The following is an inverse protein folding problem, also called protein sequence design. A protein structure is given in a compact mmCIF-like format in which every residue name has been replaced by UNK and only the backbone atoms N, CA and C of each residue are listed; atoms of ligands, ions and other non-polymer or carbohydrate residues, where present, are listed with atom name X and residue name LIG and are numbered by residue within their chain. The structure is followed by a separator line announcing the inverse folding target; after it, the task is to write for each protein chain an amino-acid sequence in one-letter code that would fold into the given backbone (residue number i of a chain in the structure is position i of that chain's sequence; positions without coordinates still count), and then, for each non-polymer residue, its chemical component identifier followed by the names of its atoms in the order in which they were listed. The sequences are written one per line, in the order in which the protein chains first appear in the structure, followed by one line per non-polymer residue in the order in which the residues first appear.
data_IF_039313446633
#
_entry.id   IF_039313446633
#
_cell.length_a   1.000
_cell.length_b   1.000
_cell.length_c   1.000
_cell.angle_alpha   90.00
_cell.angle_beta   90.00
_cell.angle_gamma   90.00
#
_symmetry.space_group_name_H-M   'P 1'
#
loop_
_entity.id
_entity.type
_entity.pdbx_description
1 polymer ?
#
# COMPACT_ATOMS: atom_id res chain seq x y z
N UNK A 1 1.33 1.10 21.82
CA UNK A 1 1.90 0.78 20.78
C UNK A 1 1.74 1.65 19.58
N UNK A 2 2.55 2.15 18.71
CA UNK A 2 2.31 3.29 17.56
C UNK A 2 2.00 2.25 16.10
N UNK A 3 2.11 0.97 16.18
CA UNK A 3 2.10 -0.10 15.04
C UNK A 3 0.49 -0.59 15.02
N UNK A 4 -0.50 -0.20 16.38
CA UNK A 4 -1.52 -0.36 15.74
C UNK A 4 -2.22 0.28 14.91
N UNK A 5 -3.51 -0.58 14.07
CA UNK A 5 -4.14 -0.37 12.96
C UNK A 5 -4.48 1.12 12.88
N UNK A 6 -5.43 1.04 13.99
CA UNK A 6 -5.88 2.47 14.56
C UNK A 6 -5.64 3.60 14.67
N UNK A 7 -3.81 3.42 14.61
CA UNK A 7 -3.00 5.20 14.76
C UNK A 7 -2.40 5.07 13.64
N UNK A 8 -2.68 4.13 12.29
CA UNK A 8 -1.95 4.44 11.12
C UNK A 8 -3.12 4.82 10.22
N UNK A 9 -3.86 3.46 10.24
CA UNK A 9 -5.14 3.31 9.17
C UNK A 9 -6.43 3.59 9.79
N UNK A 10 -6.98 4.72 8.97
CA UNK A 10 -8.52 4.67 8.86
C UNK A 10 -9.80 3.85 8.23
N UNK A 11 -10.01 2.70 9.02
CA UNK A 11 -10.81 1.96 8.32
C UNK A 11 -12.08 2.66 8.13
N UNK A 12 -12.47 3.70 7.82
CA UNK A 12 -13.58 4.43 6.99
C UNK A 12 -13.71 3.76 5.91
N UNK A 13 -14.69 3.40 5.25
CA UNK A 13 -15.00 3.16 3.94
C UNK A 13 -13.83 2.60 3.43
N UNK A 14 -12.86 1.78 4.02
CA UNK A 14 -11.72 0.71 4.07
C UNK A 14 -12.82 -0.69 3.37
N UNK A 15 -12.68 -0.80 1.76
CA UNK A 15 -13.43 -2.57 1.45
C UNK A 15 -13.34 -3.77 2.74
N UNK A 16 -12.31 -3.84 3.38
CA UNK A 16 -12.03 -4.43 4.33
C UNK A 16 -12.01 -4.25 5.57
N UNK A 17 -12.50 -3.53 6.14
CA UNK A 17 -12.25 -2.92 7.33
C UNK A 17 -12.27 -3.82 8.59
N UNK A 18 -13.44 -4.97 8.11
CA UNK A 18 -13.61 -5.99 9.32
C UNK A 18 -12.25 -6.83 9.47
N UNK A 19 -11.70 -6.97 8.29
CA UNK A 19 -10.63 -8.14 8.27
C UNK A 19 -9.82 -8.33 9.39
N UNK A 20 -8.97 -6.45 9.10
CA UNK A 20 -8.24 -6.04 10.52
C UNK A 20 -8.87 -5.92 12.19
N UNK A 21 -9.43 -6.56 12.24
CA UNK A 21 -10.21 -6.26 13.69
C UNK A 21 -9.91 -7.49 14.21
N UNK A 22 -9.22 -7.31 15.16
CA UNK A 22 -8.31 -8.49 16.27
C UNK A 22 -6.70 -8.48 16.02
N UNK A 23 -6.64 -8.28 14.87
CA UNK A 23 -4.68 -7.95 14.32
C UNK A 23 -3.70 -7.40 15.06
N UNK A 24 -2.71 -7.83 15.63
CA UNK A 24 -1.89 -6.66 16.54
C UNK A 24 -1.25 -6.16 15.88
N UNK A 25 -0.94 -6.18 14.56
CA UNK A 25 -0.56 -5.48 13.72
C UNK A 25 -0.80 -5.41 12.21
N UNK A 26 -0.90 -4.34 11.75
CA UNK A 26 -1.50 -4.12 9.83
C UNK A 26 -1.13 -4.91 9.25
N UNK A 27 0.10 -5.30 9.02
CA UNK A 27 0.71 -6.15 7.97
C UNK A 27 0.22 -7.54 8.39
N UNK A 28 -0.33 -8.00 9.46
CA UNK A 28 -1.04 -9.54 9.66
C UNK A 28 -1.98 -9.41 8.59
N UNK A 29 -2.64 -8.39 7.76
CA UNK A 29 -3.83 -8.29 6.54
C UNK A 29 -3.48 -9.57 5.41
N UNK A 30 -2.26 -9.13 5.47
CA UNK A 30 -1.33 -9.67 3.88
C UNK A 30 -1.61 -11.27 3.68
N UNK A 31 -1.50 -11.60 5.00
CA UNK A 31 -1.60 -13.30 4.97
C UNK A 31 -3.30 -13.71 4.59
N UNK A 32 -4.57 -12.58 4.73
CA UNK A 32 -5.95 -13.11 4.74
C UNK A 32 -6.58 -12.48 3.00
N UNK A 33 -5.32 -12.00 2.59
CA UNK A 33 -6.03 -11.30 1.11
C UNK A 33 -5.97 -12.22 0.12
N UNK A 34 -5.79 -13.16 -0.16
CA UNK A 34 -5.79 -14.42 -1.13
C UNK A 34 -7.69 -14.67 -0.53
N UNK A 35 -8.24 -14.62 0.46
CA UNK A 35 -9.45 -15.07 0.53
C UNK A 35 -10.32 -13.18 0.80
N UNK A 36 -9.49 -12.45 0.98
CA UNK A 36 -10.55 -11.35 1.24
C UNK A 36 -11.36 -10.96 0.01
N UNK A 37 -10.65 -10.67 -1.38
CA UNK A 37 -11.24 -11.12 -2.82
C UNK A 37 -12.43 -11.54 -2.58
N UNK A 38 -12.78 -12.78 -2.64
CA UNK A 38 -14.07 -12.82 -2.22
C UNK A 38 -14.94 -12.46 -1.42
N UNK A 39 -14.56 -12.62 0.00
CA UNK A 39 -15.33 -12.63 1.02
C UNK A 39 -16.07 -10.56 0.51
N UNK A 40 -15.21 -9.79 -0.11
CA UNK A 40 -16.09 -8.63 -0.56
C UNK A 40 -16.54 -8.55 -1.64
N UNK A 41 -16.23 -9.58 -2.58
CA UNK A 41 -17.53 -9.30 -4.09
C UNK A 41 -18.90 -10.33 -3.19
N UNK A 42 -18.22 -11.22 -2.53
CA UNK A 42 -19.82 -11.78 -1.92
C UNK A 42 -20.60 -11.07 -1.04
N UNK A 43 -19.94 -10.06 -0.41
CA UNK A 43 -20.49 -9.00 0.36
C UNK A 43 -21.05 -7.21 -0.53
N UNK A 44 -20.72 -7.39 -1.56
CA UNK A 44 -21.01 -6.52 -2.32
C UNK A 44 -21.04 -6.79 -3.79
N UNK A 45 -22.16 -7.97 -3.57
CA UNK A 45 -22.77 -8.55 -5.03
C UNK A 45 -22.54 -7.52 -6.04
N UNK A 46 -23.11 -6.41 -5.81
CA UNK A 46 -23.23 -5.36 -7.19
C UNK A 46 -22.58 -4.19 -7.85
N UNK A 47 -21.25 -4.23 -6.36
CA UNK A 47 -20.38 -3.20 -6.55
C UNK A 47 -19.16 -3.35 -7.53
N UNK A 48 -19.19 -4.65 -8.01
CA UNK A 48 -17.97 -4.89 -9.15
C UNK A 48 -18.26 -5.91 -10.07
N UNK A 49 -18.14 -5.22 -11.12
CA UNK A 49 -18.52 -5.95 -12.80
C UNK A 49 -16.73 -6.80 -13.15
N UNK A 50 -16.87 -8.18 -13.30
CA UNK A 50 -16.16 -9.08 -13.82
C UNK A 50 -15.60 -8.87 -15.30
N UNK A 51 -14.69 -8.16 -15.42
CA UNK A 51 -13.79 -7.51 -17.03
C UNK A 51 -13.25 -8.34 -17.63
N UNK A 52 -12.36 -9.78 -17.24
CA UNK A 52 -11.87 -10.71 -16.81
C UNK A 52 -11.65 -11.70 -16.15
N UNK A 53 -11.13 -13.19 -16.33
CA UNK A 53 -11.25 -14.06 -15.07
C UNK A 53 -10.32 -14.07 -14.13
N UNK A 54 -11.24 -13.29 -13.07
CA UNK A 54 -10.00 -13.27 -11.59
C UNK A 54 -10.06 -11.72 -11.30
N UNK A 55 -10.14 -10.83 -12.33
CA UNK A 55 -10.51 -9.47 -12.38
C UNK A 55 -11.80 -8.92 -12.06
N UNK A 56 -11.57 -7.74 -10.94
CA UNK A 56 -13.39 -7.17 -10.73
C UNK A 56 -13.13 -5.42 -10.52
N UNK A 57 -13.81 -4.93 -11.10
CA UNK A 57 -14.18 -3.32 -11.48
C UNK A 57 -14.94 -2.71 -10.62
N UNK A 58 -14.98 -1.71 -10.34
CA UNK A 58 -16.19 -0.90 -9.31
C UNK A 58 -16.58 0.12 -10.97
N UNK A 59 -17.84 0.47 -10.61
CA UNK A 59 -18.46 1.22 -11.55
C UNK A 59 -17.32 2.67 -11.90
N UNK A 60 -17.16 2.86 -13.28
CA UNK A 60 -16.96 4.60 -13.63
C UNK A 60 -15.39 4.39 -13.75
N UNK A 61 -14.72 3.09 -13.04
CA UNK A 61 -13.01 2.76 -13.29
C UNK A 61 -12.82 3.08 -14.20
N UNK A 62 -11.81 3.84 -14.98
CA UNK A 62 -11.22 3.54 -16.24
C UNK A 62 -10.19 3.06 -16.40
N UNK A 63 -9.46 2.11 -17.65
CA UNK A 63 -8.86 1.37 -17.80
C UNK A 63 -8.34 1.14 -19.19
N UNK A 64 -6.65 1.96 -19.24
CA UNK A 64 -6.27 2.00 -20.73
C UNK A 64 -6.02 0.40 -21.15
N UNK A 65 -6.24 0.39 -22.38
CA UNK A 65 -5.62 -0.88 -22.97
C UNK A 65 -4.86 -1.85 -22.92
N UNK A 66 -3.60 -0.83 -22.70
CA UNK A 66 -2.04 -1.45 -22.32
C UNK A 66 -2.04 -1.97 -20.77
N UNK A 67 -2.99 -1.61 -20.11
CA UNK A 67 -3.18 -2.21 -18.63
C UNK A 67 -3.00 -3.62 -18.55
N UNK A 68 -2.37 -4.51 -17.90
CA UNK A 68 -1.90 -5.85 -17.49
C UNK A 68 -2.59 -6.23 -16.32
N UNK A 69 -3.15 -7.30 -16.26
CA UNK A 69 -3.69 -7.87 -14.98
C UNK A 69 -2.76 -9.46 -14.77
N UNK A 70 -2.51 -9.99 -13.41
CA UNK A 70 -2.46 -10.65 -13.42
C UNK A 70 -3.30 -11.37 -11.97
N UNK A 71 -4.44 -12.02 -12.48
CA UNK A 71 -5.56 -12.40 -11.49
C UNK A 71 -4.49 -13.05 -9.81
N UNK A 72 -5.68 -13.04 -8.53
CA UNK A 72 -6.93 -12.32 -8.45
C UNK A 72 -6.31 -10.83 -8.15
N UNK A 73 -7.45 -9.81 -8.97
CA UNK A 73 -6.83 -8.44 -8.78
C UNK A 73 -8.77 -7.75 -8.82
N UNK A 74 -8.80 -6.98 -7.55
CA UNK A 74 -10.42 -6.25 -7.54
C UNK A 74 -9.37 -4.95 -7.21
N UNK A 75 -10.72 -3.62 -7.69
CA UNK A 75 -10.47 -2.61 -8.26
C UNK A 75 -11.95 -1.71 -7.93
N UNK A 76 -11.54 -0.89 -6.70
CA UNK A 76 -12.91 0.07 -6.35
C UNK A 76 -13.14 0.89 -8.01
N UNK A 77 -14.00 1.50 -7.63
CA UNK A 77 -14.92 2.56 -8.14
C UNK A 77 -14.37 3.78 -8.66
N UNK A 78 -14.53 4.60 -9.57
CA UNK A 78 -13.82 5.83 -10.32
C UNK A 78 -12.38 5.85 -10.25
N UNK A 79 -11.82 4.39 -10.24
CA UNK A 79 -10.22 4.37 -10.44
C UNK A 79 -9.97 5.23 -11.54
N UNK A 80 -8.27 5.16 -12.52
CA UNK A 80 -7.91 5.70 -13.04
C UNK A 80 -6.74 4.14 -13.21
N UNK A 81 -6.68 3.80 -14.20
CA UNK A 81 -5.67 2.82 -14.42
C UNK A 81 -4.80 2.81 -15.86
N UNK A 82 -3.69 3.71 -15.71
CA UNK A 82 -2.89 4.51 -16.95
C UNK A 82 -2.23 3.27 -17.76
N UNK A 83 -1.91 3.55 -18.85
CA UNK A 83 -1.18 2.61 -19.97
C UNK A 83 -0.11 2.41 -19.31
N UNK A 84 0.67 1.07 -19.39
CA UNK A 84 1.53 0.06 -19.05
C UNK A 84 1.48 -0.12 -17.38
N UNK A 85 0.21 0.28 -16.79
CA UNK A 85 0.06 -0.39 -15.67
C UNK A 85 -0.13 -2.32 -15.14
N UNK A 86 0.75 -2.63 -14.42
CA UNK A 86 0.82 -4.02 -14.09
C UNK A 86 0.32 -4.36 -12.86
N UNK A 87 -0.90 -4.62 -13.00
CA UNK A 87 -1.86 -4.98 -11.45
C UNK A 87 -1.51 -7.18 -11.26
N UNK A 88 -0.82 -7.29 -10.66
CA UNK A 88 -0.21 -9.10 -10.18
C UNK A 88 -1.58 -8.93 -8.72
N UNK A 89 -1.12 -10.48 -8.38
CA UNK A 89 -2.47 -11.68 -7.87
C UNK A 89 -2.44 -10.93 -6.66
N UNK A 90 -3.35 -11.04 -6.05
CA UNK A 90 -3.73 -10.69 -4.35
C UNK A 90 -3.58 -8.73 -4.29
N UNK A 91 -4.44 -8.00 -5.30
CA UNK A 91 -4.44 -6.53 -5.17
C UNK A 91 -5.70 -6.06 -5.38
N UNK A 92 -5.75 -4.95 -3.92
CA UNK A 92 -7.23 -4.90 -3.67
C UNK A 92 -6.73 -3.48 -3.48
N UNK A 93 -7.71 -2.30 -4.54
CA UNK A 93 -7.66 -1.03 -4.77
C UNK A 93 -8.88 -0.18 -4.61
N UNK A 94 -8.47 0.17 -3.40
CA UNK A 94 -10.09 1.07 -3.08
C UNK A 94 -10.42 2.05 -4.07
N UNK A 95 -11.44 3.01 -4.45
CA UNK A 95 -12.69 3.70 -4.75
C UNK A 95 -11.19 5.39 -5.11
N UNK A 96 -11.29 5.91 -6.20
CA UNK A 96 -10.81 6.62 -6.88
C UNK A 96 -9.24 6.77 -6.68
N UNK A 97 -8.85 5.56 -6.60
CA UNK A 97 -7.39 5.55 -6.59
C UNK A 97 -6.73 6.16 -8.12
N UNK A 98 -5.16 6.16 -8.38
CA UNK A 98 -4.34 6.22 -9.04
C UNK A 98 -3.28 4.93 -9.22
N UNK A 99 -3.94 4.43 -10.41
CA UNK A 99 -2.43 3.75 -10.62
C UNK A 99 -2.06 3.72 -12.40
N UNK A 100 -0.65 4.52 -11.90
CA UNK A 100 -0.29 5.38 -13.11
C UNK A 100 1.34 4.43 -13.93
N UNK A 101 1.53 5.01 -14.80
CA UNK A 101 2.19 4.69 -16.16
C UNK A 101 3.41 3.82 -15.69
N UNK A 102 3.72 2.46 -16.14
CA UNK A 102 4.67 1.92 -15.92
C UNK A 102 4.57 1.46 -14.18
N UNK A 103 3.18 1.61 -13.45
CA UNK A 103 3.38 1.07 -12.01
C UNK A 103 3.00 -0.40 -11.93
N UNK A 104 3.60 -0.98 -10.94
CA UNK A 104 3.72 -2.77 -10.42
C UNK A 104 2.84 -2.61 -9.19
N UNK A 105 1.94 -2.87 -8.66
CA UNK A 105 1.59 -3.55 -7.62
C UNK A 105 1.10 -5.08 -7.70
N UNK A 106 1.69 -5.17 -6.98
CA UNK A 106 1.36 -7.08 -6.33
C UNK A 106 1.49 -7.30 -4.95
N UNK A 107 -0.05 -7.92 -4.47
CA UNK A 107 0.36 -8.44 -3.19
C UNK A 107 0.06 -7.37 -2.50
N UNK A 108 -1.15 -6.49 -2.30
CA UNK A 108 -1.35 -5.15 -1.55
C UNK A 108 -2.51 -5.12 -1.70
N UNK A 109 -3.03 -4.21 -0.71
CA UNK A 109 -4.16 -3.32 0.02
C UNK A 109 -3.55 -1.55 -0.29
N UNK A 110 -4.44 -1.26 -1.17
CA UNK A 110 -3.95 0.37 -1.69
C UNK A 110 -5.47 0.74 -1.36
N UNK A 111 -5.57 1.75 -0.47
CA UNK A 111 -7.17 2.69 0.51
C UNK A 111 -7.52 3.25 -0.28
N UNK A 112 -8.74 3.95 -0.68
CA UNK A 112 -8.99 5.59 -1.15
C UNK A 112 -8.66 6.31 -1.33
N UNK A 113 -8.57 6.82 -2.55
CA UNK A 113 -7.46 7.88 -3.22
C UNK A 113 -6.22 7.91 -2.96
N UNK A 114 -5.37 6.46 -3.28
CA UNK A 114 -4.33 6.52 -3.31
C UNK A 114 -3.74 6.67 -4.40
N UNK A 115 -2.66 7.53 -4.29
CA UNK A 115 -2.02 7.87 -5.95
C UNK A 115 -0.46 6.95 -6.47
N UNK A 116 -0.18 6.44 -6.81
CA UNK A 116 0.69 5.83 -7.60
C UNK A 116 1.28 6.00 -8.93
N UNK A 117 1.46 7.04 -9.18
CA UNK A 117 1.60 7.96 -10.73
C UNK A 117 2.63 7.82 -11.75
N UNK A 118 3.20 7.39 -11.13
CA UNK A 118 4.93 7.30 -12.21
C UNK A 118 5.57 6.04 -11.96
N UNK A 119 5.90 5.05 -12.63
CA UNK A 119 6.95 3.98 -12.54
C UNK A 119 7.08 3.97 -10.88
N UNK A 120 6.09 3.12 -10.70
CA UNK A 120 6.46 2.94 -8.81
C UNK A 120 5.83 1.12 -8.81
N UNK A 121 6.71 1.03 -7.70
CA UNK A 121 6.62 -0.59 -7.59
C UNK A 121 6.24 -0.55 -5.72
N UNK A 122 5.13 -1.47 -6.06
CA UNK A 122 4.08 -1.55 -4.44
C UNK A 122 4.16 -3.30 -4.65
N UNK A 123 4.41 -3.82 -3.70
CA UNK A 123 4.76 -5.10 -3.11
C UNK A 123 4.20 -5.49 -1.93
N UNK A 124 3.98 -6.46 -1.61
CA UNK A 124 3.68 -6.90 -0.06
C UNK A 124 3.41 -5.64 0.61
N UNK A 125 1.98 -5.07 0.51
CA UNK A 125 2.09 -3.28 1.33
C UNK A 125 0.88 -2.76 1.72
N UNK A 126 0.69 -2.29 2.31
CA UNK A 126 -0.98 -1.57 3.01
C UNK A 126 -0.57 0.08 2.44
N UNK A 127 -1.38 0.81 1.72
CA UNK A 127 -1.20 1.80 1.87
C UNK A 127 -2.70 2.65 2.40
N UNK A 128 -2.74 3.37 3.37
CA UNK A 128 -3.72 3.95 3.76
C UNK A 128 -4.25 5.09 2.65
N UNK A 129 -5.81 5.86 3.37
CA UNK A 129 -6.26 6.82 2.20
C UNK A 129 -5.70 7.92 2.09
N UNK A 130 -5.44 7.97 0.70
CA UNK A 130 -4.41 9.24 -0.03
C UNK A 130 -3.40 9.31 -0.07
N UNK A 131 -2.69 8.03 0.39
CA UNK A 131 -1.33 7.81 0.18
C UNK A 131 -0.86 8.17 -1.16
N UNK A 132 0.35 9.09 -0.96
CA UNK A 132 1.12 9.36 -2.45
C UNK A 132 2.20 9.02 -2.93
N UNK A 133 2.70 8.36 -3.61
CA UNK A 133 4.07 7.91 -4.32
C UNK A 133 4.38 9.12 -5.48
N UNK A 134 5.85 9.25 -5.39
CA UNK A 134 6.11 10.63 -6.20
C UNK A 134 6.77 9.81 -7.19
N UNK A 135 7.03 10.11 -8.47
CA UNK A 135 7.82 9.46 -9.25
C UNK A 135 8.98 8.93 -9.20
N UNK A 136 8.41 7.33 -9.45
CA UNK A 136 10.01 6.82 -9.16
C UNK A 136 10.78 6.41 -7.72
N UNK A 137 9.18 6.47 -6.99
CA UNK A 137 9.56 5.79 -5.36
C UNK A 137 9.09 4.28 -5.70
N UNK A 138 10.01 3.72 -5.26
CA UNK A 138 9.80 2.04 -4.72
C UNK A 138 9.48 1.79 -3.19
N UNK A 139 8.59 0.45 -3.33
CA UNK A 139 8.72 -0.08 -1.79
C UNK A 139 9.18 -1.32 -2.50
N UNK A 140 10.15 -1.51 -2.10
CA UNK A 140 10.98 -3.21 -1.68
C UNK A 140 10.57 -3.66 -0.45
N UNK A 141 10.51 -5.29 -1.49
CA UNK A 141 9.54 -6.33 -0.35
C UNK A 141 10.01 -7.33 0.23
N UNK A 142 11.72 -7.34 -0.23
CA UNK A 142 12.65 -8.58 0.11
C UNK A 142 13.90 -8.10 0.69
N UNK A 143 14.17 -8.68 1.44
CA UNK A 143 14.98 -8.85 2.36
C UNK A 143 16.97 -9.24 1.15
N UNK A 144 17.79 -8.73 0.91
CA UNK A 144 18.67 -9.15 -0.01
C UNK A 144 19.55 -10.26 0.94
N UNK A 145 19.25 -9.91 2.29
CA UNK A 145 20.40 -11.07 2.77
C UNK A 145 19.00 -12.02 3.80
N UNK A 146 19.46 -13.33 3.73
CA UNK A 146 18.73 -14.41 4.25
C UNK A 146 17.81 -14.25 5.58
N UNK A 147 16.82 -14.85 5.72
CA UNK A 147 15.93 -14.47 6.86
C UNK A 147 14.68 -13.82 6.12
N UNK A 148 13.91 -13.63 7.24
CA UNK A 148 12.65 -12.51 7.52
C UNK A 148 13.24 -11.23 7.53
N UNK A 149 11.46 -10.22 7.08
CA UNK A 149 11.64 -8.92 7.08
C UNK A 149 11.38 -8.82 8.65
N UNK A 150 11.67 -7.57 9.19
CA UNK A 150 12.00 -7.32 10.55
C UNK A 150 11.37 -5.73 10.77
N UNK A 151 10.59 -5.54 11.50
CA UNK A 151 10.17 -3.68 11.57
C UNK A 151 11.08 -3.37 12.88
N UNK A 152 11.26 -2.26 12.57
CA UNK A 152 11.80 -1.72 13.52
C UNK A 152 11.93 -0.66 13.95
N UNK A 153 11.63 -0.27 14.84
CA UNK A 153 11.31 1.24 16.22
C UNK A 153 12.43 1.72 17.61
N UNK A 154 12.89 2.62 17.35
CA UNK A 154 14.01 2.66 17.76
C UNK A 154 15.20 1.31 17.85
N UNK A 155 15.19 1.11 19.18
CA UNK A 155 15.75 -0.31 19.81
C UNK A 155 14.95 -1.79 19.60
N UNK A 156 13.93 -1.37 19.37
CA UNK A 156 12.47 -2.41 19.58
C UNK A 156 13.00 -3.14 17.90
N UNK A 157 13.40 -4.28 17.99
CA UNK A 157 13.02 -5.24 16.73
C UNK A 157 11.51 -6.04 16.94
N UNK A 158 10.76 -6.10 16.19
CA UNK A 158 9.65 -6.69 16.02
C UNK A 158 9.88 -8.07 14.99
N UNK A 159 9.81 -9.23 15.39
CA UNK A 159 10.15 -9.97 13.93
C UNK A 159 8.52 -10.29 13.54
N UNK A 160 8.68 -10.63 11.88
CA UNK A 160 7.40 -10.29 11.26
C UNK A 160 6.55 -12.04 10.64
N UNK A 161 7.82 -12.76 10.95
CA UNK A 161 8.25 -14.12 10.38
C UNK A 161 7.91 -13.74 8.78
N UNK A 162 7.49 -13.33 8.36
CA UNK A 162 7.05 -13.01 6.85
C UNK A 162 8.74 -12.67 6.10
N UNK A 163 8.58 -13.75 4.77
CA UNK A 163 9.64 -13.84 3.78
C UNK A 163 9.60 -12.26 2.67
N UNK A 164 8.74 -11.74 2.81
CA UNK A 164 8.07 -10.50 1.96
C UNK A 164 7.16 -9.81 2.85
N UNK A 165 7.60 -8.66 2.98
CA UNK A 165 7.04 -7.36 3.61
C UNK A 165 7.47 -5.79 2.73
N UNK A 166 6.74 -4.83 1.84
CA UNK A 166 6.85 -4.09 1.90
C UNK A 166 6.85 -3.00 2.88
N UNK A 167 5.74 -1.95 2.82
CA UNK A 167 5.46 -0.76 3.68
C UNK A 167 4.17 -0.89 4.31
N UNK A 168 3.72 -0.37 5.10
CA UNK A 168 2.80 -0.02 5.56
C UNK A 168 2.51 1.60 5.70
N UNK A 169 1.66 2.24 5.02
CA UNK A 169 1.88 3.75 5.07
C UNK A 169 0.50 4.73 5.67
N UNK A 170 0.66 4.91 6.65
CA UNK A 170 -0.63 5.49 7.08
C UNK A 170 -1.27 6.90 6.30
N UNK A 171 -2.68 7.21 6.69
CA UNK A 171 -3.27 7.98 6.03
C UNK A 171 -2.42 9.16 5.60
N UNK A 172 -2.76 9.82 4.14
CA UNK A 172 -1.83 11.14 3.80
C UNK A 172 -0.81 11.27 3.85
N UNK A 173 0.18 9.63 4.21
CA UNK A 173 1.78 9.48 4.15
C UNK A 173 2.42 10.07 2.75
N UNK A 174 3.01 11.07 2.52
CA UNK A 174 4.02 11.09 1.18
C UNK A 174 4.96 10.70 0.80
N UNK A 175 5.93 9.98 -0.10
CA UNK A 175 7.05 9.79 -0.50
C UNK A 175 7.26 10.72 -1.38
N UNK A 176 8.65 11.05 -1.59
CA UNK A 176 9.20 11.99 -2.54
C UNK A 176 10.03 11.11 -3.72
N UNK A 177 9.89 11.76 -4.94
CA UNK A 177 10.13 11.15 -6.47
C UNK A 177 11.63 10.46 -5.79
N UNK A 178 11.74 9.28 -6.59
CA UNK A 178 12.94 8.23 -6.55
C UNK A 178 13.06 8.49 -5.25
N UNK A 179 12.37 7.80 -3.91
CA UNK A 179 12.70 7.77 -2.87
C UNK A 179 12.20 6.10 -2.70
N UNK A 180 13.47 5.19 -1.55
CA UNK A 180 12.87 3.99 -1.51
C UNK A 180 12.80 3.93 -0.47
N UNK A 181 11.94 2.91 0.06
CA UNK A 181 10.88 2.32 1.15
C UNK A 181 11.63 0.86 1.08
N UNK A 182 12.18 0.53 2.21
CA UNK A 182 12.57 -1.02 2.49
C UNK A 182 11.90 -1.85 3.20
N UNK A 183 12.60 -3.11 2.75
CA UNK A 183 11.39 -3.87 3.87
C UNK A 183 11.27 -3.33 5.26
N UNK A 184 9.72 -3.86 5.58
CA UNK A 184 9.09 -3.02 6.89
C UNK A 184 9.31 -2.08 7.01
N UNK A 185 9.29 -1.22 6.05
CA UNK A 185 8.98 0.25 6.41
C UNK A 185 7.62 0.79 6.99
N UNK A 186 7.73 1.30 8.02
CA UNK A 186 6.27 1.72 8.66
C UNK A 186 6.04 3.24 8.23
N UNK A 187 5.36 4.18 8.12
CA UNK A 187 5.32 5.32 7.62
C UNK A 187 4.16 6.36 8.79
N UNK A 188 3.70 6.86 9.18
CA UNK A 188 2.84 7.40 10.17
C UNK A 188 1.96 8.10 9.48
N UNK A 189 0.78 8.54 9.71
CA UNK A 189 -0.19 9.24 9.02
C UNK A 189 0.24 10.77 8.69
N UNK A 190 0.09 11.22 7.90
CA UNK A 190 0.27 12.62 7.29
C UNK A 190 2.16 13.02 7.18
N UNK A 191 3.01 11.67 7.29
CA UNK A 191 4.32 11.68 7.36
C UNK A 191 4.67 11.62 5.53
N UNK A 192 6.07 12.93 5.73
CA UNK A 192 6.44 13.01 4.41
C UNK A 192 7.85 12.26 4.04
N UNK A 193 8.13 11.43 3.14
CA UNK A 193 9.34 11.15 3.29
C UNK A 193 9.66 12.18 1.68
N UNK A 194 11.41 12.83 1.85
CA UNK A 194 11.82 13.90 1.10
C UNK A 194 12.23 12.55 -0.10
N UNK A 195 12.28 13.24 -1.30
CA UNK A 195 12.72 12.96 -2.10
C UNK A 195 14.24 12.30 -2.10
N UNK A 196 14.68 11.01 -3.62
CA UNK A 196 16.35 10.29 -2.77
C UNK A 196 16.35 9.74 -1.84
N UNK A 197 15.70 10.17 -1.10
CA UNK A 197 15.96 9.04 0.77
C UNK A 197 15.66 7.86 0.07
N UNK A 198 16.58 6.96 0.99
CA UNK A 198 16.42 5.90 1.63
C UNK A 198 15.89 5.60 3.25
N UNK A 199 15.01 4.55 3.16
CA UNK A 199 14.38 4.51 4.29
C UNK A 199 14.17 3.06 5.04
N UNK A 200 14.14 3.21 6.37
CA UNK A 200 13.94 1.90 6.80
C UNK A 200 13.37 2.32 8.75
N UNK A 201 12.90 1.47 9.24
CA UNK A 201 11.89 1.75 10.45
C UNK A 201 10.64 2.11 10.17
N UNK A 202 10.47 3.28 11.55
CA UNK A 202 9.05 3.72 11.75
C UNK A 202 9.13 5.33 11.70
N UNK A 203 8.53 6.26 10.62
CA UNK A 203 8.30 7.46 11.25
C UNK A 203 7.29 8.25 11.57
N UNK A 204 6.99 8.60 13.01
CA UNK A 204 5.80 9.12 13.32
C UNK A 204 4.78 10.08 12.52
N UNK A 205 3.83 10.07 13.05
CA UNK A 205 2.93 10.71 12.28
C UNK A 205 3.19 12.21 12.08
N UNK A 206 3.11 12.93 10.67
CA UNK A 206 3.73 14.68 11.05
C UNK A 206 4.97 14.66 10.62
N UNK A 207 5.50 13.68 10.81
CA UNK A 207 6.94 13.70 10.57
C UNK A 207 7.37 13.92 9.25
N UNK A 208 8.60 14.65 8.96
CA UNK A 208 9.42 14.44 7.76
C UNK A 208 10.69 13.87 8.05
N UNK A 209 11.32 13.05 6.97
CA UNK A 209 12.04 12.30 6.83
C UNK A 209 12.82 13.09 5.80
N UNK A 210 14.07 13.22 6.12
CA UNK A 210 14.94 14.22 5.26
C UNK A 210 15.87 13.24 4.34
N UNK A 211 16.29 11.96 4.98
CA UNK A 211 17.24 11.65 4.64
C UNK A 211 18.65 11.27 5.59
N UNK A 212 19.41 10.12 5.61
CA UNK A 212 19.97 10.26 6.85
C UNK A 212 20.38 10.48 8.16
N UNK A 213 18.70 9.66 8.61
CA UNK A 213 18.20 9.66 9.95
C UNK A 213 17.96 11.02 10.24
N UNK A 214 17.69 11.74 9.61
CA UNK A 214 17.14 13.15 10.05
C UNK A 214 15.46 13.10 9.93
N UNK A 215 14.66 13.24 10.92
CA UNK A 215 13.24 13.55 11.32
C UNK A 215 13.33 14.61 12.25
N UNK A 216 11.90 15.24 11.28
CA UNK A 216 11.68 17.13 11.81
C UNK A 216 10.35 16.66 11.67
N UNK A 217 9.55 17.39 12.51
CA UNK A 217 8.14 17.76 12.69
C UNK A 217 7.63 18.56 11.64
N UNK A 218 6.52 17.93 10.85
CA UNK A 218 5.73 18.82 9.78
C UNK A 218 4.71 19.84 10.66
N UNK A 219 5.23 20.78 10.26
CA UNK A 219 4.93 22.22 10.58
C UNK A 219 3.37 23.27 10.04
N UNK A 220 2.85 23.27 10.53
CA UNK A 220 1.31 23.86 9.90
C UNK A 220 1.74 24.95 9.41
#
# INVERSE_FOLDING_TARGET
MPLKTENLLSLEDCPCAQAFLGLKYPWEILAKVPALIEEILLSNPKKYEQIAEGVWVGQGTEISDTARFKAPVLIGAGCEIWPNAYLRQNTIIGDHAVVGTASEVKHAILFNEVKIAHFNYVGDSVLGRGVHLGAGAIISNFRSLPGTVNVVIGEEVIETGLRKLGAIMGDGAEVGCNAVLNPGSIIGRGAVVYPLSSFRGYIPPRTIYKGSGELVPLRD
#
